data_IF_837596468949
#
_entry.id   IF_837596468949
#
_cell.length_a   1.000
_cell.length_b   1.000
_cell.length_c   1.000
_cell.angle_alpha   90.00
_cell.angle_beta   90.00
_cell.angle_gamma   90.00
#
_symmetry.space_group_name_H-M   'P 1'
#
loop_
_entity.id
_entity.type
_entity.pdbx_description
1 polymer ?
#
# COMPACT_ATOMS: atom_id res chain seq x y z
N UNK A 1 -19.62 -4.51 15.71
CA UNK A 1 -19.23 -3.38 14.49
C UNK A 1 -20.78 -3.28 13.47
N UNK A 2 -20.91 -1.99 13.19
CA UNK A 2 -22.02 -1.96 12.30
C UNK A 2 -21.57 -2.75 11.01
N UNK A 3 -22.59 -3.10 9.87
CA UNK A 3 -21.58 -3.69 8.89
C UNK A 3 -22.67 -2.73 8.15
N UNK A 4 -22.14 -2.15 6.37
CA UNK A 4 -22.52 -1.47 5.49
C UNK A 4 -22.27 -1.95 4.05
N UNK A 5 -23.14 -1.92 3.22
CA UNK A 5 -22.80 -2.28 1.88
C UNK A 5 -22.53 -1.08 1.06
N UNK A 6 -20.92 -0.92 0.65
CA UNK A 6 -19.94 -0.17 0.08
C UNK A 6 -20.50 -0.89 -1.80
N UNK A 7 -20.85 0.10 -2.50
CA UNK A 7 -20.86 0.08 -4.18
C UNK A 7 -20.12 0.92 -4.76
N UNK A 8 -19.38 1.73 -3.97
CA UNK A 8 -18.56 2.99 -4.20
C UNK A 8 -17.80 2.57 -5.80
N UNK A 9 -17.32 3.44 -6.54
CA UNK A 9 -16.19 3.90 -7.47
C UNK A 9 -15.33 4.55 -7.19
N UNK A 10 -14.02 4.86 -7.76
CA UNK A 10 -13.02 5.70 -7.87
C UNK A 10 -12.70 6.08 -6.21
N UNK A 11 -12.64 4.65 -5.30
CA UNK A 11 -11.63 5.76 -4.41
C UNK A 11 -10.25 5.79 -4.41
N UNK A 12 -9.74 6.69 -3.65
CA UNK A 12 -8.49 7.08 -4.48
C UNK A 12 -7.60 6.71 -3.40
N UNK A 13 -6.50 6.19 -4.27
CA UNK A 13 -5.10 5.73 -3.09
C UNK A 13 -3.75 6.78 -4.33
N UNK A 14 -3.12 7.24 -3.25
CA UNK A 14 -1.94 8.26 -3.86
C UNK A 14 -0.70 7.35 -3.70
N UNK A 15 -0.33 7.31 -5.20
CA UNK A 15 1.34 6.69 -5.49
C UNK A 15 1.98 8.09 -5.35
N UNK A 16 3.49 7.48 -5.18
CA UNK A 16 4.38 8.46 -5.89
C UNK A 16 4.92 7.67 -7.42
N UNK A 17 5.00 8.54 -7.83
CA UNK A 17 5.22 8.59 -9.17
C UNK A 17 6.42 8.20 -9.88
N UNK A 18 6.85 7.30 -9.78
CA UNK A 18 8.21 6.80 -9.85
C UNK A 18 9.00 6.95 -11.06
N UNK A 19 8.11 6.46 -12.49
CA UNK A 19 8.39 6.20 -13.69
C UNK A 19 9.23 7.55 -14.55
N UNK A 20 9.10 8.82 -13.79
CA UNK A 20 9.91 9.98 -14.35
C UNK A 20 11.31 9.75 -14.06
N UNK A 21 11.57 9.24 -13.02
CA UNK A 21 13.49 9.25 -13.00
C UNK A 21 13.56 7.56 -13.04
N UNK A 22 14.99 7.56 -13.62
CA UNK A 22 15.47 6.32 -13.82
C UNK A 22 15.19 5.28 -12.98
N UNK A 23 15.27 4.00 -12.82
CA UNK A 23 15.40 3.46 -11.62
C UNK A 23 16.78 3.74 -11.09
N UNK A 24 16.51 3.69 -9.83
CA UNK A 24 17.75 3.89 -9.04
C UNK A 24 19.02 3.23 -8.93
N UNK A 25 19.03 2.19 -9.14
CA UNK A 25 20.10 1.28 -9.31
C UNK A 25 20.85 1.33 -11.11
N UNK A 26 19.90 2.00 -11.82
CA UNK A 26 20.39 1.58 -12.74
C UNK A 26 21.81 2.15 -13.35
N UNK A 27 22.53 3.11 -12.64
CA UNK A 27 23.77 3.46 -12.65
C UNK A 27 24.92 2.47 -12.09
N UNK A 28 24.29 1.61 -11.82
CA UNK A 28 25.11 -0.17 -11.37
C UNK A 28 25.53 -0.57 -12.21
N UNK A 29 25.05 -0.86 -14.15
CA UNK A 29 24.98 -1.33 -14.72
C UNK A 29 25.22 -0.56 -15.77
N UNK A 30 26.06 -1.26 -17.18
CA UNK A 30 26.41 -0.56 -18.27
C UNK A 30 25.01 -0.94 -19.40
N UNK A 31 24.85 -2.46 -19.31
CA UNK A 31 23.82 -2.94 -20.09
C UNK A 31 21.84 -3.01 -19.52
N UNK A 32 21.08 -2.95 -20.07
CA UNK A 32 19.54 -3.80 -20.14
C UNK A 32 19.63 -5.51 -19.77
N UNK A 33 20.19 -6.09 -20.11
CA UNK A 33 20.90 -7.28 -19.64
C UNK A 33 21.31 -8.02 -18.14
N UNK A 34 22.52 -6.85 -18.33
CA UNK A 34 22.70 -6.25 -16.65
C UNK A 34 21.45 -6.25 -15.84
N UNK A 35 21.03 -5.23 -16.56
CA UNK A 35 19.68 -4.15 -15.23
C UNK A 35 18.54 -5.44 -15.13
N UNK A 36 18.59 -6.47 -15.82
CA UNK A 36 17.63 -8.06 -15.90
C UNK A 36 18.11 -8.29 -14.72
N UNK A 37 19.32 -8.84 -14.71
CA UNK A 37 19.91 -9.73 -13.42
C UNK A 37 19.65 -9.08 -12.36
N UNK A 38 20.25 -7.94 -12.28
CA UNK A 38 19.82 -6.65 -11.27
C UNK A 38 18.44 -6.69 -10.41
N UNK A 39 17.84 -6.48 -11.85
CA UNK A 39 16.01 -6.54 -10.87
C UNK A 39 16.09 -8.15 -10.64
N UNK A 40 16.67 -9.23 -11.03
CA UNK A 40 16.03 -10.73 -9.90
C UNK A 40 16.71 -10.71 -8.86
N UNK A 41 18.20 -10.22 -8.93
CA UNK A 41 18.86 -10.15 -7.55
C UNK A 41 17.65 -9.29 -6.37
N UNK A 42 17.46 -8.04 -6.94
CA UNK A 42 16.66 -7.44 -6.14
C UNK A 42 15.25 -7.76 -5.36
N UNK A 43 14.64 -8.79 -6.68
CA UNK A 43 13.65 -9.40 -6.21
C UNK A 43 13.46 -10.58 -5.77
N UNK A 44 14.51 -10.99 -5.27
CA UNK A 44 14.73 -12.15 -4.04
C UNK A 44 14.50 -11.88 -2.94
N UNK A 45 14.66 -10.67 -2.79
CA UNK A 45 14.53 -9.50 -1.10
C UNK A 45 12.70 -8.86 -1.27
N UNK A 46 12.16 -8.96 -2.54
CA UNK A 46 10.82 -8.17 -2.65
C UNK A 46 10.14 -9.02 -1.91
N UNK A 47 8.94 -8.69 -1.14
CA UNK A 47 8.25 -9.17 0.02
C UNK A 47 6.90 -9.88 -0.97
N UNK A 48 6.73 -8.85 -2.04
CA UNK A 48 5.78 -8.97 -3.32
C UNK A 48 5.90 -10.10 -3.71
N UNK A 49 7.14 -10.64 -4.41
CA UNK A 49 7.39 -11.33 -5.33
C UNK A 49 7.45 -12.75 -4.70
N UNK A 50 8.15 -13.17 -3.44
CA UNK A 50 7.68 -13.96 -2.39
C UNK A 50 6.69 -14.06 -2.40
N UNK A 51 5.60 -13.39 -1.89
CA UNK A 51 4.40 -13.38 -1.39
C UNK A 51 3.80 -14.27 -2.81
N UNK A 52 3.92 -13.54 -4.11
CA UNK A 52 3.42 -13.97 -5.53
C UNK A 52 3.85 -15.30 -5.86
N UNK A 53 5.35 -15.75 -5.22
CA UNK A 53 5.85 -17.39 -5.52
C UNK A 53 5.64 -18.21 -4.41
N UNK A 54 4.33 -17.65 -3.56
CA UNK A 54 3.65 -18.60 -2.31
C UNK A 54 5.19 -18.80 -1.35
N UNK A 55 5.43 -17.92 -0.75
CA UNK A 55 6.82 -17.67 0.33
C UNK A 55 6.67 -17.12 1.34
N UNK A 56 5.38 -16.30 1.54
CA UNK A 56 4.83 -15.53 2.38
C UNK A 56 4.04 -16.20 3.78
N UNK A 57 3.92 -16.59 4.68
CA UNK A 57 3.67 -17.64 5.66
C UNK A 57 2.18 -17.01 6.18
N UNK A 58 1.55 -15.42 5.76
CA UNK A 58 0.80 -14.88 6.21
C UNK A 58 -0.32 -14.71 4.91
N UNK A 59 0.04 -14.99 3.93
CA UNK A 59 -0.70 -15.05 2.23
C UNK A 59 -0.57 -15.70 1.54
N UNK A 60 -1.68 -16.89 1.69
CA UNK A 60 -1.83 -18.03 -0.03
C UNK A 60 -1.66 -17.06 -1.19
N UNK A 61 -1.05 -17.20 -2.10
CA UNK A 61 -1.24 -16.89 -3.84
C UNK A 61 -2.64 -16.43 -4.02
N UNK A 62 -3.28 -16.95 -3.75
CA UNK A 62 -4.93 -17.21 -4.27
C UNK A 62 -5.53 -16.08 -3.81
N UNK A 63 -5.45 -15.38 -2.91
CA UNK A 63 -5.85 -14.27 -2.03
C UNK A 63 -5.05 -12.65 -2.66
N UNK A 64 -3.62 -12.69 -3.17
CA UNK A 64 -3.24 -11.73 -4.29
C UNK A 64 -4.03 -11.92 -5.21
N UNK A 65 -4.03 -10.24 -5.64
CA UNK A 65 -4.83 -9.92 -6.89
C UNK A 65 -4.13 -11.18 -8.35
N UNK A 66 -5.25 -11.92 -8.86
CA UNK A 66 -5.28 -12.87 -9.49
C UNK A 66 -4.16 -13.19 -10.76
N UNK A 67 -3.18 -13.42 -10.45
CA UNK A 67 -1.88 -13.68 -11.61
C UNK A 67 -2.12 -14.65 -12.74
N UNK A 68 -3.43 -15.32 -12.31
CA UNK A 68 -3.67 -16.65 -13.27
C UNK A 68 -4.90 -15.91 -14.65
N UNK A 69 -4.90 -15.12 -15.02
CA UNK A 69 -5.10 -14.78 -16.33
C UNK A 69 -4.09 -14.63 -17.00
N UNK A 70 -3.12 -15.22 -17.45
CA UNK A 70 -2.09 -15.36 -18.04
C UNK A 70 -2.07 -15.27 -19.57
N UNK A 71 -3.52 -14.98 -19.88
CA UNK A 71 -3.26 -14.18 -21.33
C UNK A 71 -4.54 -13.37 -21.53
N UNK A 72 -5.36 -13.03 -20.97
CA UNK A 72 -6.62 -12.04 -21.52
C UNK A 72 -6.92 -11.15 -20.17
N UNK A 73 -6.76 -10.50 -19.10
CA UNK A 73 -7.47 -9.88 -18.41
C UNK A 73 -6.17 -9.17 -17.55
N UNK A 74 -5.21 -8.42 -17.30
CA UNK A 74 -4.61 -8.09 -16.38
C UNK A 74 -5.10 -6.43 -15.71
N UNK A 75 -5.38 -6.83 -14.75
CA UNK A 75 -5.87 -5.83 -13.45
C UNK A 75 -4.96 -4.50 -13.81
N UNK A 76 -5.46 -3.55 -14.15
CA UNK A 76 -4.02 -2.27 -14.12
C UNK A 76 -3.78 -1.82 -12.40
N UNK A 77 -2.61 -2.08 -12.19
CA UNK A 77 -1.69 -1.97 -11.00
C UNK A 77 -1.92 -2.90 -9.92
N UNK A 78 -2.50 -4.48 -10.23
CA UNK A 78 -2.15 -5.76 -9.69
C UNK A 78 -1.04 -5.44 -8.61
N UNK A 79 0.53 -4.84 -9.31
CA UNK A 79 1.82 -4.94 -8.61
C UNK A 79 1.51 -3.93 -7.36
N UNK A 80 0.63 -3.26 -7.51
CA UNK A 80 0.61 -2.02 -6.05
C UNK A 80 -0.79 -2.64 -5.28
N UNK A 81 -1.30 -3.10 -5.58
CA UNK A 81 -2.57 -3.90 -5.17
C UNK A 81 -2.13 -4.82 -4.30
N UNK A 82 -1.28 -5.75 -4.70
CA UNK A 82 -0.37 -6.80 -3.87
C UNK A 82 0.82 -6.46 -3.45
N UNK A 83 1.34 -4.70 -3.52
CA UNK A 83 2.36 -4.48 -2.84
C UNK A 83 2.25 -3.97 -1.39
N UNK A 84 0.48 -3.84 -1.49
CA UNK A 84 -0.17 -2.86 -0.19
C UNK A 84 -0.80 -4.43 0.45
N UNK A 85 -1.00 -5.23 0.43
CA UNK A 85 -1.06 -6.63 1.71
C UNK A 85 0.54 -7.43 1.68
N UNK A 86 1.37 -7.35 0.62
CA UNK A 86 2.71 -7.65 1.56
C UNK A 86 3.83 -7.00 1.98
N UNK A 87 3.73 -5.70 1.80
CA UNK A 87 4.38 -4.77 2.77
C UNK A 87 4.23 -4.76 4.07
N UNK A 88 4.91 -5.29 5.15
CA UNK A 88 4.27 -5.20 6.40
C UNK A 88 5.47 -4.38 6.83
N UNK A 89 4.85 -3.91 8.26
CA UNK A 89 5.53 -2.79 9.28
C UNK A 89 5.29 -3.56 10.67
N UNK A 90 6.38 -3.37 11.03
CA UNK A 90 6.78 -3.88 12.52
C UNK A 90 6.05 -3.33 13.28
N UNK A 91 4.84 -4.14 14.42
CA UNK A 91 3.74 -3.35 14.95
C UNK A 91 2.58 -3.16 13.94
N UNK A 92 2.42 -3.16 12.78
CA UNK A 92 0.93 -2.70 11.80
C UNK A 92 1.12 -1.50 11.69
N UNK A 93 0.22 -1.29 10.79
CA UNK A 93 -0.63 0.30 11.40
C UNK A 93 -2.31 0.09 11.79
N UNK A 94 -2.87 1.45 11.37
CA UNK A 94 -4.03 1.38 12.19
C UNK A 94 -4.93 0.14 12.56
N UNK A 95 -5.44 -0.34 11.13
CA UNK A 95 -6.05 -1.45 10.93
C UNK A 95 -5.27 -2.35 10.23
N UNK A 96 -4.46 -2.92 10.28
CA UNK A 96 -3.68 -3.80 10.33
C UNK A 96 -2.06 -4.54 11.30
N UNK A 97 -2.28 -5.68 11.11
CA UNK A 97 -1.12 -6.28 12.15
C UNK A 97 0.04 -6.17 11.38
N UNK A 98 1.42 -6.71 11.85
CA UNK A 98 2.29 -6.58 11.19
C UNK A 98 2.61 -8.22 10.32
N UNK A 99 1.32 -8.97 10.64
CA UNK A 99 1.58 -9.70 9.87
C UNK A 99 1.16 -10.02 8.22
N UNK A 100 0.12 -8.87 7.89
CA UNK A 100 -0.26 -8.67 6.72
C UNK A 100 -0.52 -7.02 6.77
N UNK A 101 -0.15 -6.51 5.31
CA UNK A 101 -0.36 -5.18 5.12
C UNK A 101 -1.87 -4.87 4.80
N UNK A 102 -2.87 -3.66 4.44
CA UNK A 102 -3.71 -3.05 3.95
C UNK A 102 -4.19 -2.53 2.91
N UNK A 103 -4.78 -2.09 1.89
CA UNK A 103 -5.15 -1.16 1.46
C UNK A 103 -5.96 0.04 1.69
N UNK A 104 -5.11 0.96 1.83
CA UNK A 104 -5.63 2.64 2.08
C UNK A 104 -5.86 3.16 1.20
N UNK A 105 -7.10 4.03 1.05
CA UNK A 105 -8.11 4.72 0.32
C UNK A 105 -8.76 5.26 1.04
N UNK A 106 -9.63 6.82 0.17
CA UNK A 106 -10.38 7.45 0.75
C UNK A 106 -11.50 7.97 -0.66
N UNK A 107 -12.82 8.48 -0.22
CA UNK A 107 -13.52 8.83 -0.98
C UNK A 107 -13.01 10.33 -1.71
N UNK A 108 -12.36 11.38 -0.58
CA UNK A 108 -12.09 12.37 -1.45
C UNK A 108 -10.48 12.39 -1.59
N UNK A 109 -9.68 12.65 -2.78
CA UNK A 109 -8.73 13.03 -2.72
C UNK A 109 -7.78 13.88 -2.33
N UNK A 110 -8.41 14.87 -1.13
CA UNK A 110 -7.92 15.89 -0.09
C UNK A 110 -7.16 14.59 0.87
N UNK A 111 -8.07 13.79 1.69
CA UNK A 111 -7.77 13.34 2.50
C UNK A 111 -6.95 12.54 1.83
N UNK A 112 -6.31 12.10 1.08
CA UNK A 112 -5.38 10.96 0.78
C UNK A 112 -3.71 11.88 0.72
N UNK A 113 -4.10 13.12 0.22
CA UNK A 113 -3.27 14.41 -0.01
C UNK A 113 -2.91 14.51 1.95
N UNK A 114 -4.22 14.30 2.37
CA UNK A 114 -3.59 14.69 3.96
C UNK A 114 -2.87 13.70 4.55
N UNK A 115 -2.91 12.10 4.03
CA UNK A 115 -2.71 11.44 4.65
C UNK A 115 -1.19 11.28 4.48
N UNK A 116 -1.04 11.43 3.31
CA UNK A 116 0.43 11.62 2.36
C UNK A 116 1.39 12.72 3.34
N UNK A 117 0.73 13.78 3.28
CA UNK A 117 1.21 15.10 4.12
C UNK A 117 1.77 14.42 5.14
N UNK A 118 1.02 13.99 5.74
CA UNK A 118 1.43 13.26 7.65
C UNK A 118 2.49 12.67 7.70
N UNK A 119 2.39 11.27 6.71
CA UNK A 119 3.52 10.62 6.85
C UNK A 119 4.45 10.79 6.23
N UNK A 120 5.24 11.87 5.39
CA UNK A 120 5.69 12.57 4.52
C UNK A 120 6.40 13.34 5.73
N UNK A 121 5.51 14.21 6.06
CA UNK A 121 6.53 14.72 7.31
C UNK A 121 6.86 14.43 8.63
N UNK A 122 6.44 13.28 8.94
CA UNK A 122 7.28 12.24 10.01
C UNK A 122 8.00 12.07 9.66
N UNK A 123 8.40 11.78 8.14
CA UNK A 123 9.97 10.89 7.73
C UNK A 123 10.71 12.06 7.16
N UNK A 124 10.25 13.80 6.78
CA UNK A 124 11.74 14.47 7.02
C UNK A 124 12.00 15.02 8.03
N UNK A 125 11.07 14.85 9.31
CA UNK A 125 11.72 14.89 10.68
C UNK A 125 13.03 14.02 11.39
N UNK A 126 13.11 12.51 10.50
CA UNK A 126 13.94 11.71 10.70
C UNK A 126 15.71 12.42 10.30
N UNK A 127 15.29 13.96 9.24
CA UNK A 127 16.25 14.27 7.91
C UNK A 127 16.38 15.49 8.62
N UNK A 128 15.68 16.18 9.48
CA UNK A 128 15.61 17.69 9.78
C UNK A 128 14.92 18.34 8.66
N UNK A 129 15.30 18.27 7.12
CA UNK A 129 15.05 19.12 6.36
C UNK A 129 13.43 18.48 5.69
N UNK A 130 12.80 19.78 5.97
CA UNK A 130 11.06 20.06 5.05
C UNK A 130 10.82 20.45 4.12
N UNK A 131 11.70 20.87 3.35
CA UNK A 131 12.27 20.80 2.00
C UNK A 131 11.61 19.98 1.24
N UNK A 132 10.63 19.51 0.49
CA UNK A 132 10.50 18.01 -0.24
C UNK A 132 9.45 18.57 -1.36
N UNK A 133 9.72 17.94 -2.89
CA UNK A 133 9.06 18.07 -3.86
C UNK A 133 8.92 16.63 -4.54
N UNK A 134 7.70 15.94 -4.48
CA UNK A 134 7.53 14.82 -4.98
C UNK A 134 5.95 14.90 -5.80
N UNK A 135 6.36 14.28 -6.78
CA UNK A 135 4.62 13.48 -7.67
C UNK A 135 3.71 12.83 -7.08
N UNK A 136 2.86 12.96 -7.73
CA UNK A 136 2.08 11.35 -6.66
C UNK A 136 1.19 11.12 -7.83
N UNK A 137 0.65 10.53 -8.17
CA UNK A 137 -0.67 9.85 -9.22
C UNK A 137 -1.90 9.13 -8.21
N UNK A 138 -2.80 9.12 -8.64
CA UNK A 138 -4.12 8.64 -8.38
C UNK A 138 -4.10 7.00 -8.85
N UNK A 139 -4.32 6.40 -8.16
CA UNK A 139 -4.88 4.87 -8.09
C UNK A 139 -6.18 4.87 -8.07
N UNK A 140 -7.08 4.72 -8.29
CA UNK A 140 -8.51 4.51 -8.63
C UNK A 140 -9.20 3.15 -8.65
N UNK A 141 -10.32 3.08 -7.19
CA UNK A 141 -10.44 1.24 -7.17
C UNK A 141 -11.92 1.78 -6.49
N UNK A 142 -12.71 0.40 -7.29
CA UNK A 142 -13.84 0.40 -6.78
C UNK A 142 -13.92 -0.68 -5.54
N UNK A 143 -15.12 -0.18 -4.86
CA UNK A 143 -15.20 -1.00 -3.81
C UNK A 143 -16.88 -1.19 -3.63
N UNK A 144 -17.00 -2.88 -3.84
CA UNK A 144 -18.20 -3.82 -4.37
C UNK A 144 -18.30 -4.23 -2.64
N UNK A 145 -18.84 -4.67 -1.82
CA UNK A 145 -19.47 -5.31 -0.45
C UNK A 145 -19.63 -4.99 0.89
N UNK A 146 -19.88 -6.02 1.48
CA UNK A 146 -20.24 -5.58 3.13
C UNK A 146 -18.59 -5.35 3.71
N UNK A 147 -19.06 -4.23 4.62
CA UNK A 147 -17.85 -3.38 5.39
C UNK A 147 -17.95 -3.89 6.40
N UNK A 148 -17.42 -3.53 7.84
CA UNK A 148 -17.31 -2.87 9.16
C UNK A 148 -17.31 -1.73 9.07
N UNK A 149 -18.07 -0.47 9.35
CA UNK A 149 -18.47 0.67 9.36
C UNK A 149 -18.33 0.90 10.56
N UNK A 150 -17.62 2.04 10.96
CA UNK A 150 -17.48 2.99 12.00
C UNK A 150 -17.88 4.68 11.95
N UNK A 151 -17.84 4.97 10.72
CA UNK A 151 -18.71 6.10 10.28
C UNK A 151 -19.66 6.94 11.21
N UNK A 152 -20.32 6.32 11.93
CA UNK A 152 -21.25 6.76 13.00
C UNK A 152 -20.44 6.78 14.38
N UNK A 153 -19.06 6.15 14.43
CA UNK A 153 -18.53 6.10 15.69
C UNK A 153 -17.32 7.11 15.72
N UNK A 154 -17.18 8.35 15.64
CA UNK A 154 -16.06 9.49 15.73
C UNK A 154 -15.34 9.34 17.01
N UNK A 155 -16.17 8.47 18.26
CA UNK A 155 -15.06 8.82 19.56
C UNK A 155 -15.02 7.00 19.42
N UNK A 156 -14.53 6.36 18.81
CA UNK A 156 -14.09 4.99 18.62
C UNK A 156 -12.64 4.67 18.96
N UNK A 157 -12.14 3.98 19.93
CA UNK A 157 -10.80 4.15 20.38
C UNK A 157 -9.81 3.64 19.13
N UNK A 158 -9.92 3.13 18.12
CA UNK A 158 -9.29 2.71 16.85
C UNK A 158 -9.02 3.99 15.93
N UNK A 159 -9.42 5.20 16.03
CA UNK A 159 -9.63 6.25 15.62
C UNK A 159 -8.94 7.42 16.03
N UNK A 160 -8.48 7.00 17.70
CA UNK A 160 -7.50 7.93 18.33
C UNK A 160 -6.01 8.55 17.71
N UNK A 161 -6.17 10.01 17.83
CA UNK A 161 -4.81 10.52 17.00
C UNK A 161 -3.37 9.87 17.46
N UNK A 162 -3.44 9.38 19.00
CA UNK A 162 -2.19 9.14 19.44
C UNK A 162 -2.02 7.31 18.61
N UNK A 163 -1.10 6.90 17.96
CA UNK A 163 -0.59 5.79 17.35
C UNK A 163 -0.68 4.50 18.77
N UNK A 164 -0.51 5.40 19.75
CA UNK A 164 -0.23 3.83 20.83
C UNK A 164 -1.25 3.47 21.76
N UNK A 165 -2.79 4.46 21.41
CA UNK A 165 -4.05 4.46 21.90
C UNK A 165 -4.73 3.52 20.59
N UNK A 166 -4.72 3.83 19.32
CA UNK A 166 -5.34 3.82 18.30
C UNK A 166 -5.17 2.42 17.51
N UNK A 167 -3.84 2.11 17.68
CA UNK A 167 -3.30 0.63 16.77
C UNK A 167 -3.71 -0.27 17.20
N UNK A 168 -3.68 -0.36 18.95
CA UNK A 168 -3.92 -1.39 19.44
C UNK A 168 -5.67 -2.11 19.58
N UNK A 169 -6.44 -0.71 19.33
CA UNK A 169 -7.74 -1.31 19.33
C UNK A 169 -8.11 -1.53 17.42
N UNK A 170 -7.80 -0.78 16.58
CA UNK A 170 -7.67 -1.20 15.24
C UNK A 170 -7.18 -2.13 14.70
N UNK A 171 -6.42 -2.54 15.35
CA UNK A 171 -5.75 -4.01 14.95
C UNK A 171 -5.97 -5.23 15.86
N UNK A 172 -7.14 -5.12 16.42
CA UNK A 172 -8.10 -6.29 17.21
C UNK A 172 -9.34 -6.89 16.24
#
# INVERSE_FOLDING_TARGET
MKQTEISDRGLVRLLPATYHKPPSLRGLVDTDDEMGILAEIEGLTSGRLLAERGRNPHLDPRELAWQRRSRDLRIYGDSHVNAAFTYTRAGGNRFNTEDRGAWYCAWEVMVSVSEVAWHRTRELGFTGSFHDSARYVELLADFIGVFDDMTDEPGHPALHPDPAVGYPEGQS
#
